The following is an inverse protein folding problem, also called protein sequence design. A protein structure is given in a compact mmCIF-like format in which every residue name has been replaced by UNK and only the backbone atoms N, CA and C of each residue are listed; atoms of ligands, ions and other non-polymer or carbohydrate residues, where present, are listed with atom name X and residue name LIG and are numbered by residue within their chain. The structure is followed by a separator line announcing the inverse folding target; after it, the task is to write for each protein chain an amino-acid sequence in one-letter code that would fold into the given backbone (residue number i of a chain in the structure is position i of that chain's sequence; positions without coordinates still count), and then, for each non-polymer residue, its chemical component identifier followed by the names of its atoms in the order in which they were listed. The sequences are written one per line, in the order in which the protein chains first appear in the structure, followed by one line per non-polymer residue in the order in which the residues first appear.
data_IF_755053273504
#
_entry.id   IF_755053273504
#
_cell.length_a   1.000
_cell.length_b   1.000
_cell.length_c   1.000
_cell.angle_alpha   90.00
_cell.angle_beta   90.00
_cell.angle_gamma   90.00
#
_symmetry.space_group_name_H-M   'P 1'
#
loop_
_entity.id
_entity.type
_entity.pdbx_description
1 polymer ?
#
# COMPACT_ATOMS: atom_id res chain seq x y z
N UNK A 1 0.86 23.68 -18.06
CA UNK A 1 1.94 22.83 -17.92
C UNK A 1 1.79 20.99 -17.25
N UNK A 2 1.71 20.06 -17.87
CA UNK A 2 1.83 18.83 -17.59
C UNK A 2 3.33 18.67 -16.34
N UNK A 3 2.67 18.45 -15.22
CA UNK A 3 3.15 18.58 -13.62
C UNK A 3 3.32 17.01 -13.41
N UNK A 4 2.87 15.99 -14.32
CA UNK A 4 2.60 14.30 -14.19
C UNK A 4 1.68 14.36 -12.82
N UNK A 5 0.81 15.36 -12.80
CA UNK A 5 -0.18 14.71 -11.48
C UNK A 5 -1.51 14.61 -12.02
N UNK A 6 -1.33 14.40 -13.08
CA UNK A 6 -2.93 13.89 -13.46
C UNK A 6 -2.34 12.65 -15.13
N UNK A 7 -3.90 11.92 -15.07
CA UNK A 7 -3.69 10.74 -16.13
C UNK A 7 -4.92 11.45 -16.97
N UNK A 8 -5.46 10.72 -18.40
CA UNK A 8 -6.27 10.70 -19.20
C UNK A 8 -7.01 9.09 -18.70
N UNK A 9 -8.32 8.98 -18.54
CA UNK A 9 -9.30 7.87 -17.97
C UNK A 9 -9.92 7.30 -18.74
N UNK A 10 -9.71 6.48 -19.37
CA UNK A 10 -10.28 6.28 -20.56
C UNK A 10 -12.25 5.79 -20.32
N UNK A 11 -11.94 5.18 -19.36
CA UNK A 11 -13.37 4.74 -18.49
C UNK A 11 -14.42 5.79 -18.41
N UNK A 12 -13.95 6.97 -17.91
CA UNK A 12 -14.89 8.04 -17.70
C UNK A 12 -14.80 9.42 -18.54
N UNK A 13 -13.50 9.06 -19.60
CA UNK A 13 -13.05 10.45 -20.59
C UNK A 13 -12.86 11.52 -19.87
N UNK A 14 -12.43 11.80 -18.96
CA UNK A 14 -12.16 12.65 -18.62
C UNK A 14 -10.43 12.73 -17.51
N UNK A 15 -9.64 14.02 -17.20
CA UNK A 15 -8.55 13.88 -16.48
C UNK A 15 -8.66 13.29 -15.03
N UNK A 16 -8.01 12.52 -14.53
CA UNK A 16 -7.77 12.35 -13.05
C UNK A 16 -6.72 12.46 -12.50
N UNK A 17 -7.07 13.34 -10.99
CA UNK A 17 -5.15 13.34 -10.30
C UNK A 17 -4.89 12.02 -9.81
N UNK A 18 -3.84 11.67 -10.07
CA UNK A 18 -2.83 10.74 -9.30
C UNK A 18 -2.61 10.86 -7.95
N UNK A 19 -2.79 9.49 -7.15
CA UNK A 19 -2.51 9.71 -6.27
C UNK A 19 -3.31 10.25 -5.20
N UNK A 20 -4.61 10.64 -5.54
CA UNK A 20 -5.26 11.23 -4.62
C UNK A 20 -5.48 10.51 -3.52
N UNK A 21 -6.16 8.87 -3.84
CA UNK A 21 -6.59 8.30 -2.83
C UNK A 21 -5.61 7.21 -2.74
N UNK A 22 -5.96 6.78 -1.80
CA UNK A 22 -5.42 5.26 -1.24
C UNK A 22 -5.92 4.23 -0.69
N UNK A 23 -6.36 3.20 -0.92
CA UNK A 23 -7.11 2.01 0.17
C UNK A 23 -6.07 1.00 0.65
N UNK A 24 -5.84 1.22 1.74
CA UNK A 24 -4.94 -0.21 2.80
C UNK A 24 -6.06 -1.15 3.43
N UNK A 25 -6.19 -2.01 3.04
CA UNK A 25 -6.83 -3.22 4.07
C UNK A 25 -6.05 -3.72 5.29
N UNK A 26 -6.18 -4.06 6.38
CA UNK A 26 -5.43 -4.14 7.89
C UNK A 26 -6.23 -5.47 8.28
N UNK A 27 -5.57 -6.14 9.03
CA UNK A 27 -6.59 -7.49 9.95
C UNK A 27 -6.78 -6.33 11.00
N UNK A 28 -7.40 -6.83 12.31
CA UNK A 28 -7.79 -6.07 14.02
C UNK A 28 -6.71 -6.10 14.62
N UNK A 29 -5.41 -6.84 13.87
CA UNK A 29 -4.48 -6.71 14.76
C UNK A 29 -3.43 -5.41 14.37
N UNK A 30 -3.66 -5.29 13.15
CA UNK A 30 -3.28 -4.15 11.96
C UNK A 30 -2.07 -4.48 11.03
N UNK A 31 -2.17 -6.12 11.12
CA UNK A 31 -1.34 -6.61 9.72
C UNK A 31 -1.70 -5.85 8.35
N UNK A 32 -1.09 -5.53 7.66
CA UNK A 32 -1.39 -5.42 5.93
C UNK A 32 -1.19 -6.52 5.11
N UNK A 33 -3.13 -6.07 4.56
CA UNK A 33 -3.08 -7.03 3.92
C UNK A 33 -3.20 -6.67 2.32
N UNK A 34 -2.29 -7.10 1.57
CA UNK A 34 -1.97 -6.61 -0.09
C UNK A 34 -3.45 -6.70 -0.82
N UNK A 35 -3.68 -5.47 -1.09
CA UNK A 35 -4.87 -5.38 -2.12
C UNK A 35 -4.40 -4.74 -3.41
N UNK A 36 -5.42 -4.83 -4.92
CA UNK A 36 -5.40 -4.56 -5.82
C UNK A 36 -6.46 -3.52 -5.65
N UNK A 37 -6.41 -2.22 -6.17
CA UNK A 37 -7.31 -1.44 -6.59
C UNK A 37 -7.23 -0.15 -7.64
N UNK A 38 -8.23 -0.15 -8.27
CA UNK A 38 -8.72 1.13 -8.61
C UNK A 38 -9.52 2.15 -8.81
N UNK A 39 -8.86 3.87 -8.74
CA UNK A 39 -9.65 4.99 -8.64
C UNK A 39 -9.33 6.20 -9.11
N UNK A 40 -10.13 6.33 -9.52
CA UNK A 40 -9.06 7.62 -10.43
C UNK A 40 -10.62 9.15 -10.38
N UNK A 41 -10.27 10.10 -9.56
CA UNK A 41 -10.93 11.22 -8.83
C UNK A 41 -10.53 12.55 -9.86
N UNK A 42 -12.12 12.75 -10.36
CA UNK A 42 -12.03 14.42 -10.99
C UNK A 42 -12.62 15.27 -9.90
N UNK A 43 -12.06 15.64 -8.76
CA UNK A 43 -11.97 16.20 -7.50
C UNK A 43 -13.01 17.41 -7.65
N UNK A 44 -13.93 17.47 -7.12
CA UNK A 44 -14.86 18.33 -7.75
C UNK A 44 -15.71 18.72 -6.29
N UNK A 45 -16.48 19.73 -6.12
CA UNK A 45 -17.81 20.20 -5.57
C UNK A 45 -18.62 19.65 -5.60
N UNK A 46 -19.59 18.07 -4.90
CA UNK A 46 -20.44 17.39 -5.46
C UNK A 46 -21.64 17.82 -4.26
N UNK A 47 -21.04 17.80 -3.46
CA UNK A 47 -22.02 18.14 -1.78
C UNK A 47 -21.29 19.42 -0.89
N UNK A 48 -22.13 20.65 -0.77
CA UNK A 48 -21.78 21.58 0.26
C UNK A 48 -22.55 21.57 1.62
N UNK A 49 -22.99 20.65 2.49
CA UNK A 49 -23.83 20.21 3.09
C UNK A 49 -22.81 21.13 4.12
N UNK A 50 -21.70 21.50 4.53
CA UNK A 50 -20.79 22.15 5.62
C UNK A 50 -21.44 23.45 5.23
N UNK A 51 -21.64 23.87 4.12
CA UNK A 51 -21.94 25.36 4.07
C UNK A 51 -21.37 25.99 3.23
N UNK A 52 -20.25 25.40 2.40
CA UNK A 52 -19.76 25.92 1.43
C UNK A 52 -20.41 26.19 0.12
N UNK A 53 -19.38 26.96 -0.92
CA UNK A 53 -20.12 27.26 -2.10
C UNK A 53 -19.40 26.92 -3.36
N UNK A 54 -19.95 25.82 -3.68
CA UNK A 54 -19.19 24.84 -4.87
C UNK A 54 -18.59 25.96 -6.13
N UNK A 55 -17.20 26.15 -6.24
CA UNK A 55 -16.74 26.01 -7.53
C UNK A 55 -16.26 25.54 -8.40
N UNK A 56 -15.78 24.01 -7.91
CA UNK A 56 -15.05 23.36 -8.66
C UNK A 56 -15.33 21.95 -9.49
N UNK A 57 -15.30 21.46 -10.35
CA UNK A 57 -15.71 20.42 -11.31
C UNK A 57 -14.82 19.88 -12.21
N UNK A 58 -15.15 18.55 -12.62
CA UNK A 58 -13.72 17.82 -13.92
C UNK A 58 -12.91 19.02 -14.91
N UNK A 59 -13.13 20.30 -15.22
CA UNK A 59 -12.94 21.05 -15.96
C UNK A 59 -11.83 22.02 -15.27
N UNK A 60 -12.13 21.84 -13.85
CA UNK A 60 -11.24 22.69 -12.73
C UNK A 60 -11.40 22.26 -11.45
N UNK A 61 -10.31 21.05 -10.97
CA UNK A 61 -10.39 20.57 -9.90
C UNK A 61 -10.13 21.30 -8.82
N UNK A 62 -10.91 20.65 -7.76
CA UNK A 62 -10.83 21.18 -6.67
C UNK A 62 -12.01 20.99 -5.62
N UNK A 63 -11.71 21.05 -4.21
CA UNK A 63 -12.83 21.34 -3.63
C UNK A 63 -12.92 22.29 -2.56
N UNK A 64 -14.06 23.06 -2.47
CA UNK A 64 -14.90 24.08 -1.87
C UNK A 64 -14.12 23.64 -0.46
N UNK A 65 -14.39 24.91 0.41
CA UNK A 65 -14.30 24.59 1.97
C UNK A 65 -15.58 24.16 2.30
N UNK A 66 -16.34 23.43 2.96
CA UNK A 66 -17.50 23.02 3.45
C UNK A 66 -18.16 22.37 1.98
N UNK A 67 -17.53 21.74 0.89
CA UNK A 67 -17.99 21.13 -0.29
C UNK A 67 -16.95 19.35 0.50
N UNK A 68 -17.40 18.44 -0.39
CA UNK A 68 -17.19 17.48 -0.70
C UNK A 68 -17.57 17.34 -2.28
N UNK A 69 -16.33 15.84 -2.42
CA UNK A 69 -16.64 14.64 -3.85
C UNK A 69 -17.41 13.66 -3.16
N UNK A 70 -18.40 12.97 -3.71
CA UNK A 70 -18.91 12.01 -3.09
C UNK A 70 -18.95 10.83 -4.27
N UNK A 71 -17.95 9.62 -3.70
CA UNK A 71 -18.05 8.55 -4.58
C UNK A 71 -18.81 7.26 -4.30
N UNK A 72 -19.98 7.01 -4.85
CA UNK A 72 -20.98 6.08 -4.32
C UNK A 72 -20.92 4.36 -5.03
N UNK A 73 -21.07 3.81 -4.33
CA UNK A 73 -21.04 2.22 -4.61
C UNK A 73 -21.78 1.81 -6.10
N UNK A 74 -22.40 2.52 -6.71
CA UNK A 74 -23.06 2.80 -8.09
C UNK A 74 -21.98 2.81 -8.91
N UNK A 75 -20.79 3.90 -8.60
CA UNK A 75 -19.75 4.39 -9.99
C UNK A 75 -18.90 3.64 -10.49
N UNK A 76 -18.98 3.66 -11.69
CA UNK A 76 -18.21 2.39 -12.39
C UNK A 76 -16.68 2.90 -12.32
N UNK A 77 -15.78 1.91 -13.07
CA UNK A 77 -14.13 2.25 -13.00
C UNK A 77 -13.41 2.53 -11.60
N UNK A 78 -14.29 2.00 -10.67
CA UNK A 78 -13.70 2.48 -9.40
C UNK A 78 -13.71 0.54 -8.34
N UNK A 79 -12.78 0.12 -7.70
CA UNK A 79 -12.91 -1.27 -7.23
C UNK A 79 -11.86 -1.62 -6.35
N UNK A 80 -11.77 -2.33 -5.15
CA UNK A 80 -11.25 -2.79 -4.13
C UNK A 80 -11.24 -4.44 -4.80
N UNK A 81 -9.78 -5.03 -4.85
CA UNK A 81 -9.96 -6.65 -5.17
C UNK A 81 -9.32 -6.92 -3.99
N UNK A 82 -10.29 -7.57 -3.37
CA UNK A 82 -10.43 -8.45 -2.30
C UNK A 82 -10.46 -10.23 -2.54
N UNK A 83 -10.10 -10.56 -3.72
CA UNK A 83 -10.44 -12.27 -4.64
C UNK A 83 -9.73 -12.53 -3.68
N UNK A 84 -8.31 -12.20 -3.27
CA UNK A 84 -7.07 -13.42 -2.87
C UNK A 84 -7.62 -13.54 -0.93
N UNK A 85 -8.31 -12.46 -0.47
CA UNK A 85 -8.60 -12.11 0.75
C UNK A 85 -9.48 -13.03 1.47
N UNK A 86 -9.21 -13.56 2.37
CA UNK A 86 -10.14 -14.88 3.31
C UNK A 86 -11.30 -13.96 3.76
N UNK A 87 -12.11 -15.04 3.92
CA UNK A 87 -13.32 -14.24 4.52
C UNK A 87 -12.95 -13.70 6.31
N UNK A 88 -13.58 -12.65 6.46
CA UNK A 88 -13.43 -12.40 7.70
C UNK A 88 -13.44 -10.69 8.38
N UNK A 89 -12.89 -10.08 9.26
CA UNK A 89 -12.71 -8.90 9.86
C UNK A 89 -12.12 -8.07 9.42
N UNK A 90 -11.88 -6.98 8.80
CA UNK A 90 -10.77 -6.61 8.72
C UNK A 90 -11.71 -4.54 8.95
N UNK A 91 -9.96 -4.05 8.65
CA UNK A 91 -10.23 -2.61 8.36
C UNK A 91 -9.59 -2.30 6.98
N UNK A 92 -10.77 -1.38 6.49
CA UNK A 92 -10.30 -0.78 5.23
C UNK A 92 -9.61 0.58 5.58
N UNK A 93 -9.15 0.98 5.09
CA UNK A 93 -8.33 2.75 5.47
C UNK A 93 -8.38 3.66 4.44
N UNK A 94 -9.08 4.45 3.83
CA UNK A 94 -8.81 5.32 2.60
C UNK A 94 -7.91 6.58 3.36
N UNK A 95 -7.23 6.98 2.60
CA UNK A 95 -6.14 7.63 2.97
C UNK A 95 -6.03 9.04 1.39
N UNK A 96 -6.55 10.10 2.09
CA UNK A 96 -6.47 10.77 0.47
C UNK A 96 -5.39 11.97 0.66
N UNK A 97 -4.46 11.95 -0.67
CA UNK A 97 -3.65 13.31 -0.44
C UNK A 97 -2.44 12.09 0.48
N UNK A 98 -1.73 11.13 0.22
CA UNK A 98 -1.14 10.05 0.97
C UNK A 98 0.64 10.57 0.80
N UNK A 99 1.07 11.12 -0.21
CA UNK A 99 2.12 10.92 -0.39
C UNK A 99 2.35 12.53 0.04
N UNK A 100 1.69 13.05 0.44
CA UNK A 100 1.67 14.74 1.11
C UNK A 100 2.13 16.07 0.31
N UNK A 101 1.40 15.64 -1.11
CA UNK A 101 1.71 16.09 -2.37
C UNK A 101 1.12 17.70 -2.31
N UNK A 102 1.57 18.78 -2.32
CA UNK A 102 1.36 20.26 -2.32
C UNK A 102 0.70 20.29 -3.72
N UNK A 103 -0.42 21.61 -3.09
CA UNK A 103 -1.10 21.74 -4.48
C UNK A 103 -0.12 22.42 -5.84
N UNK A 104 -0.72 23.03 -7.20
CA UNK A 104 -0.28 23.55 -7.97
C UNK A 104 0.56 24.99 -7.77
N UNK A 105 0.78 25.44 -6.86
CA UNK A 105 1.19 26.59 -6.22
C UNK A 105 2.09 26.18 -5.08
N UNK A 106 2.69 25.00 -4.91
CA UNK A 106 3.31 24.54 -3.66
C UNK A 106 3.19 24.87 -2.25
N UNK A 107 1.19 24.87 -2.11
CA UNK A 107 1.02 25.08 -0.79
C UNK A 107 0.81 23.76 -0.23
N UNK A 108 1.35 23.49 1.08
CA UNK A 108 1.20 21.63 1.89
C UNK A 108 -0.29 22.36 2.26
N UNK A 109 -0.97 21.25 2.77
CA UNK A 109 -2.18 21.28 3.69
C UNK A 109 -2.33 21.98 4.92
N UNK A 110 -2.59 22.45 5.77
CA UNK A 110 -2.53 22.54 6.80
C UNK A 110 -2.21 21.81 7.63
N UNK A 111 -3.05 20.48 8.23
CA UNK A 111 -2.67 19.35 8.74
C UNK A 111 -2.81 17.82 7.40
N UNK A 112 -2.36 16.85 7.92
CA UNK A 112 -2.68 15.76 7.32
C UNK A 112 -3.40 14.68 8.54
N UNK A 113 -3.90 15.10 10.04
CA UNK A 113 -4.07 14.45 10.52
C UNK A 113 -5.62 14.03 9.84
N UNK A 114 -6.21 14.62 9.28
CA UNK A 114 -7.67 14.34 8.71
C UNK A 114 -7.60 13.67 7.56
N UNK A 115 -6.75 13.17 6.75
CA UNK A 115 -6.51 13.24 5.39
C UNK A 115 -6.86 11.74 5.86
N UNK A 116 -7.40 10.55 6.45
CA UNK A 116 -7.55 9.20 6.38
C UNK A 116 -8.92 9.12 7.33
N UNK A 117 -9.84 7.82 6.89
CA UNK A 117 -10.76 7.21 7.42
C UNK A 117 -10.63 5.62 7.40
N UNK A 118 -10.99 5.14 8.42
CA UNK A 118 -11.20 3.75 8.50
C UNK A 118 -12.42 3.14 9.12
N UNK A 119 -12.94 1.98 8.74
CA UNK A 119 -13.65 1.49 8.34
C UNK A 119 -13.73 -0.28 9.01
N UNK A 120 -14.35 -0.27 9.81
CA UNK A 120 -14.79 -2.06 10.09
C UNK A 120 -15.62 -3.01 8.86
N UNK A 121 -15.30 -3.87 8.41
CA UNK A 121 -16.11 -3.94 7.50
C UNK A 121 -15.89 -5.73 7.43
N UNK A 122 -16.76 -6.84 7.27
CA UNK A 122 -17.10 -7.97 7.52
C UNK A 122 -16.73 -8.78 5.73
N UNK A 123 -16.32 -9.70 5.22
CA UNK A 123 -16.11 -10.46 3.98
C UNK A 123 -16.64 -11.84 4.48
N UNK A 124 -17.59 -11.97 3.62
CA UNK A 124 -18.47 -13.07 3.48
C UNK A 124 -18.80 -14.07 2.58
N UNK A 125 -18.41 -15.12 1.97
CA UNK A 125 -18.94 -15.88 0.89
C UNK A 125 -19.44 -16.62 1.03
N UNK A 126 -19.62 -17.39 2.15
CA UNK A 126 -20.86 -18.44 2.47
C UNK A 126 -22.30 -18.78 1.55
N UNK A 127 -22.54 -17.19 1.24
CA UNK A 127 -23.58 -17.83 0.04
C UNK A 127 -23.04 -18.51 -1.34
N UNK A 128 -21.86 -18.16 -1.20
CA UNK A 128 -21.12 -18.46 -2.61
C UNK A 128 -21.16 -17.28 -3.81
N UNK A 129 -21.38 -15.69 -2.95
CA UNK A 129 -21.37 -14.44 -3.21
C UNK A 129 -20.40 -13.92 -2.65
N UNK A 130 -19.71 -12.62 -2.77
CA UNK A 130 -19.26 -11.95 -1.49
C UNK A 130 -20.55 -10.94 -0.95
N UNK A 131 -19.89 -11.29 -0.06
CA UNK A 131 -20.89 -9.88 1.07
C UNK A 131 -19.98 -9.00 1.91
N UNK A 132 -20.36 -7.94 1.61
CA UNK A 132 -19.43 -6.69 2.70
C UNK A 132 -20.44 -6.30 3.68
N UNK A 133 -20.41 -6.32 5.06
CA UNK A 133 -21.09 -5.84 5.51
C UNK A 133 -20.36 -4.53 6.18
N UNK A 134 -20.53 -3.38 6.93
CA UNK A 134 -20.02 -2.63 7.50
C UNK A 134 -20.66 -2.63 8.77
N UNK A 135 -19.59 -3.61 9.68
CA UNK A 135 -20.12 -4.12 11.12
C UNK A 135 -19.97 -3.13 12.29
N UNK A 136 -19.10 -1.29 11.93
CA UNK A 136 -19.55 -0.37 13.10
C UNK A 136 -17.92 -0.37 13.49
N UNK A 137 -18.25 0.04 15.00
CA UNK A 137 -16.71 0.64 15.55
C UNK A 137 -16.09 -1.20 16.30
N UNK A 138 -14.92 -1.13 15.43
CA UNK A 138 -13.84 -1.67 15.76
C UNK A 138 -13.11 -1.26 16.82
N UNK A 139 -12.37 -1.77 17.77
CA UNK A 139 -11.44 -1.14 18.36
C UNK A 139 -10.04 -0.79 17.23
N UNK A 140 -9.28 0.63 17.32
CA UNK A 140 -8.47 0.60 16.85
C UNK A 140 -7.07 0.14 16.59
N UNK A 141 -6.36 -0.41 15.74
CA UNK A 141 -5.15 -0.89 16.17
C UNK A 141 -3.93 -0.26 15.71
N UNK A 142 -3.10 -0.06 16.76
CA UNK A 142 -1.74 0.84 16.95
C UNK A 142 -0.44 0.73 15.81
N UNK A 143 -0.19 1.68 15.02
CA UNK A 143 1.23 1.54 14.37
C UNK A 143 2.28 0.81 15.76
N UNK A 144 3.71 0.61 15.58
CA UNK A 144 4.77 0.67 16.64
C UNK A 144 4.93 1.99 17.29
N UNK A 145 4.88 3.12 16.54
CA UNK A 145 4.98 4.41 17.33
C UNK A 145 3.76 4.46 18.05
N UNK A 146 2.63 3.89 17.81
CA UNK A 146 1.81 3.98 19.01
C UNK A 146 0.72 4.88 18.00
N UNK A 147 0.65 5.30 16.90
CA UNK A 147 -0.50 6.55 15.75
C UNK A 147 -1.33 5.08 16.04
N UNK A 148 -2.61 5.78 15.76
CA UNK A 148 -3.82 4.72 15.39
C UNK A 148 -3.96 4.98 14.06
N UNK A 149 -3.92 3.63 13.64
CA UNK A 149 -4.17 3.69 12.28
C UNK A 149 -2.90 3.80 11.75
N UNK A 150 -1.80 3.78 11.85
CA UNK A 150 -0.39 4.27 11.53
C UNK A 150 0.62 3.55 10.59
N UNK A 151 1.23 3.70 9.75
CA UNK A 151 1.85 3.14 8.90
C UNK A 151 3.56 2.80 9.20
N UNK A 152 3.71 3.11 10.51
CA UNK A 152 4.84 3.15 10.83
C UNK A 152 5.09 1.20 11.06
N UNK A 153 6.13 0.69 10.38
CA UNK A 153 6.14 -0.66 10.39
C UNK A 153 7.77 -1.09 11.31
N UNK A 154 7.71 -1.89 12.29
CA UNK A 154 8.40 -2.97 12.62
C UNK A 154 9.66 -3.57 11.97
N UNK A 155 10.69 -3.33 11.94
CA UNK A 155 11.91 -3.78 11.27
C UNK A 155 11.92 -5.58 11.75
N UNK A 156 12.82 -5.95 10.89
CA UNK A 156 13.32 -7.48 11.59
C UNK A 156 13.88 -7.74 12.95
N UNK A 157 14.80 -6.40 12.92
CA UNK A 157 15.08 -6.80 14.56
C UNK A 157 14.07 -6.24 15.45
N UNK A 158 13.00 -5.75 15.42
CA UNK A 158 11.51 -5.49 16.75
C UNK A 158 12.33 -3.58 16.37
N UNK A 159 12.95 -2.99 15.57
CA UNK A 159 13.01 -1.72 15.66
C UNK A 159 11.55 -0.96 15.23
N UNK A 160 11.07 -0.03 15.68
CA UNK A 160 9.98 0.82 14.94
C UNK A 160 10.54 1.74 13.79
N UNK A 161 10.38 1.50 12.41
CA UNK A 161 11.10 2.62 11.63
C UNK A 161 12.28 2.02 11.10
N UNK A 162 12.73 1.14 11.63
CA UNK A 162 14.18 0.67 11.43
C UNK A 162 14.32 0.16 10.19
N UNK A 163 15.51 0.14 10.12
CA UNK A 163 15.91 -0.19 8.41
C UNK A 163 16.96 -1.68 8.41
N UNK A 164 16.64 -2.79 8.94
CA UNK A 164 17.36 -3.98 8.89
C UNK A 164 16.34 -4.61 8.22
N UNK A 165 17.02 -5.62 7.34
CA UNK A 165 16.13 -5.59 6.54
C UNK A 165 16.39 -7.53 5.96
N UNK A 166 15.25 -8.16 6.68
CA UNK A 166 15.38 -10.04 6.22
C UNK A 166 16.36 -10.66 5.23
N UNK A 167 17.42 -11.14 6.24
CA UNK A 167 18.29 -11.56 4.44
C UNK A 167 19.43 -10.72 4.53
N UNK A 168 19.25 -10.03 4.76
CA UNK A 168 21.10 -8.55 4.79
C UNK A 168 21.88 -8.83 5.94
N UNK A 169 22.73 -10.34 5.35
CA UNK A 169 23.92 -10.78 6.54
C UNK A 169 24.93 -9.68 6.94
N UNK A 170 25.48 -8.78 5.95
CA UNK A 170 26.59 -7.95 6.06
C UNK A 170 25.91 -6.50 6.69
N UNK A 171 24.43 -6.40 6.69
CA UNK A 171 23.79 -5.37 7.25
C UNK A 171 24.36 -3.72 6.65
N UNK A 172 24.27 -4.48 5.27
CA UNK A 172 24.62 -2.92 4.19
C UNK A 172 23.56 -1.84 3.26
N UNK A 173 22.59 -2.48 4.03
CA UNK A 173 21.28 -2.29 3.65
C UNK A 173 20.75 -2.66 2.10
N UNK A 174 21.20 -3.55 1.76
CA UNK A 174 20.75 -4.31 0.77
C UNK A 174 20.74 -5.88 1.11
N UNK A 175 19.69 -6.13 0.33
CA UNK A 175 19.25 -7.59 -0.07
C UNK A 175 19.84 -7.66 -1.37
N UNK A 176 20.93 -8.94 -1.64
CA UNK A 176 21.75 -9.43 -2.22
C UNK A 176 22.58 -10.71 -2.70
N UNK A 177 22.79 -11.11 -3.59
CA UNK A 177 23.60 -12.44 -3.51
C UNK A 177 24.85 -12.40 -2.70
N UNK A 178 25.53 -11.53 -2.45
CA UNK A 178 26.54 -11.51 -1.16
C UNK A 178 26.36 -12.28 -0.34
N UNK A 179 24.94 -11.91 0.26
CA UNK A 179 24.33 -12.37 1.61
C UNK A 179 23.78 -13.79 1.39
N UNK A 180 23.58 -14.54 0.69
CA UNK A 180 23.37 -15.91 -0.15
C UNK A 180 24.35 -16.63 0.11
N UNK A 181 25.46 -16.01 -0.66
CA UNK A 181 27.27 -16.39 -0.04
C UNK A 181 27.59 -16.88 1.05
N UNK A 182 27.16 -15.32 2.21
CA UNK A 182 27.76 -15.31 3.49
C UNK A 182 26.79 -16.53 4.35
N UNK A 183 25.36 -16.80 4.29
CA UNK A 183 24.57 -17.62 4.64
C UNK A 183 25.14 -19.08 4.44
N UNK A 184 25.61 -19.71 3.41
CA UNK A 184 26.70 -20.50 3.22
C UNK A 184 27.71 -20.76 3.88
N UNK A 185 28.22 -19.68 3.84
CA UNK A 185 29.80 -19.69 4.73
C UNK A 185 29.84 -19.81 6.26
N UNK A 186 28.46 -18.93 6.69
CA UNK A 186 28.17 -19.27 7.93
C UNK A 186 27.89 -20.69 8.80
N UNK A 187 26.14 -21.19 7.84
CA UNK A 187 26.22 -22.03 7.91
C UNK A 187 27.47 -23.66 8.04
N UNK A 188 28.45 -23.44 6.95
CA UNK A 188 29.68 -24.21 6.75
C UNK A 188 30.21 -24.27 8.10
N UNK A 189 30.55 -23.01 8.68
CA UNK A 189 31.53 -22.81 9.86
C UNK A 189 30.57 -22.80 11.36
N UNK A 190 30.02 -23.18 11.61
CA UNK A 190 29.28 -23.84 12.56
C UNK A 190 29.16 -22.40 13.55
N UNK A 191 29.17 -21.08 13.07
CA UNK A 191 28.99 -19.86 14.25
C UNK A 191 27.12 -19.07 13.95
N UNK A 192 26.40 -20.42 14.07
CA UNK A 192 25.58 -19.69 13.61
C UNK A 192 24.63 -19.21 15.49
N UNK A 193 24.68 -17.71 15.18
CA UNK A 193 24.36 -16.80 16.48
C UNK A 193 22.72 -16.64 15.25
N UNK A 194 21.81 -17.28 15.68
CA UNK A 194 20.38 -16.75 15.09
C UNK A 194 20.20 -15.40 15.29
N UNK A 195 20.24 -14.34 14.27
CA UNK A 195 19.95 -13.09 14.57
C UNK A 195 18.48 -12.49 13.66
N UNK A 196 18.06 -11.78 14.60
CA UNK A 196 15.86 -11.81 14.78
C UNK A 196 15.75 -11.65 12.49
N UNK A 197 17.37 -11.43 11.85
CA UNK A 197 17.20 -10.65 10.86
C UNK A 197 17.38 -12.21 9.75
N UNK A 198 17.52 -12.99 10.26
CA UNK A 198 18.70 -14.15 9.54
C UNK A 198 17.72 -15.78 8.76
N UNK A 199 16.42 -15.63 9.77
CA UNK A 199 15.85 -16.91 9.65
C UNK A 199 14.29 -16.06 8.17
N UNK A 200 14.96 -16.53 7.27
CA UNK A 200 14.19 -15.56 5.73
C UNK A 200 13.01 -16.12 5.71
N UNK A 201 12.73 -17.95 5.24
CA UNK A 201 11.30 -18.30 5.16
C UNK A 201 10.68 -18.76 6.59
N UNK A 202 10.86 -17.74 7.56
CA UNK A 202 10.22 -18.32 9.04
C UNK A 202 9.89 -19.39 9.44
N UNK A 203 10.58 -20.19 9.59
CA UNK A 203 10.68 -21.85 10.15
C UNK A 203 11.52 -21.81 11.38
N UNK A 204 11.61 -20.50 12.07
CA UNK A 204 12.58 -20.97 13.57
C UNK A 204 14.07 -21.49 13.17
N UNK A 205 14.03 -21.72 11.96
CA UNK A 205 15.45 -22.70 11.54
C UNK A 205 16.32 -21.60 10.78
N UNK A 206 17.73 -21.98 10.72
CA UNK A 206 18.11 -21.12 10.21
C UNK A 206 19.58 -22.20 9.26
N UNK A 207 19.13 -22.64 7.95
CA UNK A 207 19.53 -23.44 7.21
C UNK A 207 19.95 -22.76 5.83
N UNK A 208 20.32 -23.89 5.06
CA UNK A 208 20.36 -23.56 3.28
C UNK A 208 19.26 -23.41 2.49
N UNK A 209 17.85 -23.59 3.58
CA UNK A 209 16.98 -22.99 2.73
C UNK A 209 16.66 -21.34 2.87
N UNK A 210 17.33 -20.84 3.89
CA UNK A 210 17.32 -19.54 4.07
C UNK A 210 18.18 -18.67 2.97
N UNK A 211 18.85 -19.29 2.58
CA UNK A 211 20.20 -19.11 1.33
C UNK A 211 19.89 -19.51 0.40
N UNK A 212 18.71 -20.45 0.15
CA UNK A 212 18.04 -20.58 -1.25
C UNK A 212 17.02 -19.79 -1.18
N UNK A 213 16.38 -19.23 -0.24
CA UNK A 213 15.40 -17.99 -0.90
C UNK A 213 15.42 -16.89 -1.10
N UNK A 214 16.58 -16.70 -0.77
CA UNK A 214 17.39 -15.30 -0.40
C UNK A 214 17.91 -15.31 -2.15
N UNK A 215 18.36 -16.39 -2.34
CA UNK A 215 19.05 -16.74 -4.06
C UNK A 215 17.98 -16.87 -4.98
N UNK A 216 16.76 -17.13 -4.72
CA UNK A 216 16.16 -17.63 -6.09
C UNK A 216 15.08 -15.96 -5.81
N UNK A 217 14.85 -15.18 -4.44
CA UNK A 217 14.55 -13.80 -4.28
C UNK A 217 15.25 -12.61 -5.36
N UNK A 218 16.78 -13.19 -5.47
CA UNK A 218 17.16 -11.94 -6.36
C UNK A 218 17.33 -12.81 -7.84
N UNK A 219 17.42 -13.82 -7.97
CA UNK A 219 17.07 -14.34 -9.56
C UNK A 219 15.92 -13.99 -10.01
N UNK A 220 14.73 -14.10 -9.44
CA UNK A 220 13.55 -13.30 -9.49
C UNK A 220 13.14 -11.86 -9.53
N UNK A 221 14.00 -10.96 -8.57
CA UNK A 221 14.26 -9.63 -8.81
C UNK A 221 15.23 -9.07 -9.83
N UNK A 222 16.21 -9.89 -11.01
CA UNK A 222 17.13 -9.74 -11.76
C UNK A 222 16.37 -10.11 -13.22
N UNK A 223 14.90 -11.05 -13.08
CA UNK A 223 14.73 -11.42 -14.58
C UNK A 223 13.24 -10.40 -14.98
N UNK A 224 13.09 -9.71 -13.58
CA UNK A 224 11.79 -8.25 -13.93
C UNK A 224 12.48 -7.14 -13.99
N UNK A 225 13.52 -7.09 -13.85
CA UNK A 225 14.19 -5.73 -14.12
C UNK A 225 14.80 -5.75 -15.95
N UNK A 226 15.01 -6.79 -16.48
CA UNK A 226 15.21 -6.60 -17.55
C UNK A 226 13.71 -7.04 -18.43
N UNK A 227 12.96 -6.22 -18.73
CA UNK A 227 11.76 -6.39 -19.69
C UNK A 227 12.78 -6.35 -21.02
N UNK A 228 12.45 -7.44 -22.13
CA UNK A 228 13.34 -7.90 -23.17
C UNK A 228 13.30 -6.37 -24.07
N UNK A 229 14.47 -5.84 -24.25
CA UNK A 229 14.60 -5.12 -25.43
C UNK A 229 14.47 -5.82 -26.93
N UNK A 230 13.86 -6.29 -27.04
CA UNK A 230 13.66 -6.97 -28.26
C UNK A 230 12.40 -6.43 -29.03
N UNK A 231 12.81 -5.60 -29.81
CA UNK A 231 11.97 -5.19 -30.95
C UNK A 231 11.93 -5.98 -32.05
N UNK A 232 10.35 -6.46 -31.86
CA UNK A 232 9.83 -7.22 -33.26
C UNK A 232 9.21 -5.89 -33.80
N UNK A 233 9.54 -5.16 -34.79
CA UNK A 233 9.16 -4.62 -35.64
C UNK A 233 7.90 -6.00 -37.19
N UNK A 234 6.87 -6.23 -36.77
CA UNK A 234 6.28 -6.29 -38.23
C UNK A 234 5.65 -5.18 -38.42
N UNK A 235 5.52 -5.71 -39.98
CA UNK A 235 5.64 -5.22 -41.13
C UNK A 235 3.57 -4.48 -41.22
#
# INVERSE_FOLDING_TARGET
ADNNQFEWGDCHSHWHHKGYAKYDLFTLEGQYIPIGFKNGFCVMDLECSGGGTGQYGCGNMGISAGCGDIYGSGLSCQWIDVTDVEDGTYYLIVRANYDFIPDALGRAENSYDNNHAAVCINLDRSTGELEVDVIGDCEPFSDCEGTEFGTAETDCNGDCNGTALMGDLDNNGAQEYADAVAYVEHILGDDIEALPCTDVDQDDEITVTDAAHLALCQLFNELHQHPDSSGIHDK
#
